data_IF_563288152567
#
_entry.id   IF_563288152567
#
_cell.length_a   1.000
_cell.length_b   1.000
_cell.length_c   1.000
_cell.angle_alpha   90.00
_cell.angle_beta   90.00
_cell.angle_gamma   90.00
#
_symmetry.space_group_name_H-M   'P 1'
#
loop_
_entity.id
_entity.type
_entity.pdbx_description
1 polymer ?
#
# COMPACT_ATOMS: atom_id res chain seq x y z
N UNK A 1 -15.46 22.88 2.78
CA UNK A 1 -15.64 21.49 3.86
C UNK A 1 -14.77 20.34 2.75
N UNK A 2 -13.85 20.00 3.30
CA UNK A 2 -13.02 19.35 2.36
C UNK A 2 -13.72 17.45 3.05
N UNK A 3 -14.48 16.84 1.84
CA UNK A 3 -15.21 15.53 2.22
C UNK A 3 -13.85 14.67 2.61
N UNK A 4 -14.18 14.20 4.47
CA UNK A 4 -13.67 13.10 4.98
C UNK A 4 -14.29 12.22 4.80
N UNK A 5 -14.45 11.37 3.50
CA UNK A 5 -15.63 10.81 3.31
C UNK A 5 -14.29 9.13 2.64
N UNK A 6 -14.11 8.06 3.69
CA UNK A 6 -13.47 6.66 3.76
C UNK A 6 -12.27 7.02 4.07
N UNK A 7 -11.91 7.22 4.93
CA UNK A 7 -9.80 6.57 4.55
C UNK A 7 -9.85 5.60 4.64
N UNK A 8 -9.06 5.25 3.86
CA UNK A 8 -8.60 3.64 2.89
C UNK A 8 -7.55 3.29 4.18
N UNK A 9 -7.67 3.41 5.55
CA UNK A 9 -6.71 2.74 6.50
C UNK A 9 -6.81 1.57 6.11
N UNK A 10 -5.78 1.34 5.74
CA UNK A 10 -5.43 -0.23 6.10
C UNK A 10 -5.02 -0.17 7.37
N UNK A 11 -4.63 -0.65 8.78
CA UNK A 11 -4.55 -1.04 9.45
C UNK A 11 -3.01 -2.06 9.30
N UNK A 12 -1.75 -1.87 8.88
CA UNK A 12 -0.64 -2.21 8.97
C UNK A 12 0.08 -2.29 10.31
N UNK A 13 0.03 -3.46 10.94
CA UNK A 13 0.79 -3.70 12.18
C UNK A 13 2.25 -4.32 11.80
N UNK A 14 3.38 -3.70 12.49
CA UNK A 14 4.75 -4.14 12.46
C UNK A 14 4.75 -5.82 12.02
N UNK A 15 4.18 -6.60 12.24
CA UNK A 15 4.47 -8.15 12.12
C UNK A 15 4.09 -8.38 10.42
N UNK A 16 2.81 -7.51 10.26
CA UNK A 16 2.93 -7.37 9.13
C UNK A 16 3.48 -6.72 7.72
N UNK A 17 4.37 -6.08 8.56
CA UNK A 17 5.00 -4.97 7.54
C UNK A 17 6.05 -6.10 6.77
N UNK A 18 6.57 -6.82 6.64
CA UNK A 18 7.60 -7.85 5.89
C UNK A 18 6.58 -8.41 4.90
N UNK A 19 5.42 -9.05 4.74
CA UNK A 19 4.55 -10.10 4.20
C UNK A 19 3.57 -8.24 3.02
N UNK A 20 3.44 -7.26 4.22
CA UNK A 20 2.79 -6.17 2.93
C UNK A 20 4.29 -5.39 1.67
N UNK A 21 5.40 -5.56 2.66
CA UNK A 21 6.53 -5.35 1.39
C UNK A 21 6.44 -5.74 0.44
N UNK A 22 6.42 -7.20 1.08
CA UNK A 22 6.75 -8.41 -0.07
C UNK A 22 5.58 -8.81 -0.83
N UNK A 23 4.59 -8.67 -0.95
CA UNK A 23 3.18 -8.55 -1.57
C UNK A 23 2.68 -7.41 -2.68
N UNK A 24 3.39 -5.76 -2.09
CA UNK A 24 3.98 -4.67 -2.50
C UNK A 24 4.58 -4.76 -3.87
N UNK A 25 5.76 -5.53 -3.62
CA UNK A 25 7.00 -5.79 -4.30
C UNK A 25 6.71 -6.86 -5.61
N UNK A 26 6.10 -8.04 -5.22
CA UNK A 26 5.68 -8.75 -6.32
C UNK A 26 4.05 -7.81 -7.11
N UNK A 27 3.41 -6.91 -6.36
CA UNK A 27 2.69 -6.36 -7.74
C UNK A 27 3.29 -5.07 -8.57
N UNK A 28 4.12 -4.76 -7.90
CA UNK A 28 5.05 -3.95 -8.75
C UNK A 28 5.95 -4.83 -9.98
N UNK A 29 6.31 -6.26 -9.47
CA UNK A 29 6.67 -7.30 -10.39
C UNK A 29 6.36 -7.35 -11.83
N UNK A 30 4.72 -7.72 -11.09
CA UNK A 30 3.93 -8.69 -12.04
C UNK A 30 3.14 -7.38 -12.79
N UNK A 31 3.60 -5.83 -12.98
CA UNK A 31 3.23 -4.75 -14.09
C UNK A 31 1.75 -5.33 -13.88
N UNK A 32 1.34 -5.45 -12.50
CA UNK A 32 -0.24 -5.67 -12.65
C UNK A 32 -0.91 -4.82 -11.56
N UNK A 33 -1.27 -3.40 -12.76
CA UNK A 33 -2.12 -2.01 -12.08
C UNK A 33 -1.63 -1.15 -10.98
N UNK A 34 -0.33 -1.26 -10.35
CA UNK A 34 0.27 -0.85 -9.65
C UNK A 34 1.53 0.52 -9.37
N UNK A 35 0.88 1.30 -9.29
CA UNK A 35 0.09 2.40 -9.18
C UNK A 35 -0.31 3.15 -10.39
N UNK A 36 -1.39 3.42 -11.20
CA UNK A 36 -2.23 4.08 -12.07
C UNK A 36 -1.79 5.42 -12.50
N UNK A 37 -1.58 6.21 -11.89
CA UNK A 37 -1.61 7.47 -12.32
C UNK A 37 0.44 7.48 -12.17
N UNK A 38 1.03 7.20 -11.43
CA UNK A 38 2.82 7.65 -11.25
C UNK A 38 3.35 6.46 -10.63
N UNK A 39 4.03 5.26 -11.26
CA UNK A 39 4.53 4.02 -10.94
C UNK A 39 5.63 4.02 -10.28
N UNK A 40 6.41 5.23 -10.93
CA UNK A 40 7.79 5.28 -10.66
C UNK A 40 8.11 5.86 -9.01
N UNK A 41 7.02 7.73 -9.25
CA UNK A 41 6.91 7.99 -7.96
C UNK A 41 6.52 7.07 -6.62
N UNK A 42 5.58 6.01 -7.07
CA UNK A 42 5.04 5.36 -6.18
C UNK A 42 6.25 4.46 -5.68
N UNK A 43 6.94 3.72 -6.59
CA UNK A 43 8.05 3.09 -6.13
C UNK A 43 9.22 3.74 -5.16
N UNK A 44 9.62 4.77 -5.50
CA UNK A 44 10.09 5.60 -5.23
C UNK A 44 9.71 6.43 -3.52
N UNK A 45 8.88 6.39 -3.29
CA UNK A 45 8.19 6.25 -2.07
C UNK A 45 8.33 5.15 -1.17
N UNK A 46 7.29 4.23 -1.67
CA UNK A 46 7.80 3.14 -1.37
C UNK A 46 8.88 2.35 -0.87
N UNK A 47 9.86 2.27 -1.63
CA UNK A 47 11.35 2.24 -1.12
C UNK A 47 11.71 3.07 0.56
N UNK A 48 11.17 4.11 0.56
CA UNK A 48 11.50 5.43 2.00
C UNK A 48 10.88 4.83 2.81
N UNK A 49 9.51 4.06 2.65
CA UNK A 49 8.20 4.16 3.40
C UNK A 49 8.19 2.69 3.86
N UNK A 50 8.67 1.51 3.28
CA UNK A 50 8.71 0.45 3.74
C UNK A 50 9.15 -0.07 4.70
N UNK A 51 9.74 0.50 5.60
CA UNK A 51 10.54 0.37 7.00
C UNK A 51 10.09 0.51 8.09
N UNK A 52 8.56 1.05 8.02
CA UNK A 52 7.49 1.15 9.33
C UNK A 52 6.06 1.09 8.54
N UNK A 53 5.09 0.14 9.36
CA UNK A 53 4.11 -0.24 9.53
C UNK A 53 3.41 1.26 8.99
N UNK A 54 3.61 2.43 10.46
CA UNK A 54 3.24 3.59 10.14
C UNK A 54 3.23 4.22 8.79
N UNK A 55 4.41 4.23 8.22
CA UNK A 55 4.94 4.85 7.21
C UNK A 55 4.28 4.01 5.83
N UNK A 56 3.98 2.60 5.95
CA UNK A 56 3.35 1.82 4.34
C UNK A 56 2.11 2.14 4.43
N UNK A 57 1.31 2.37 5.99
CA UNK A 57 -0.10 2.83 5.86
C UNK A 57 0.03 4.06 5.54
N UNK A 58 0.41 5.49 5.26
CA UNK A 58 0.25 6.52 4.95
C UNK A 58 0.61 6.35 3.07
N UNK A 59 1.69 5.10 2.81
CA UNK A 59 1.89 5.15 1.18
C UNK A 59 0.41 4.22 1.01
N UNK A 60 0.14 3.47 1.43
CA UNK A 60 -1.19 3.01 0.79
C UNK A 60 -2.30 3.62 0.91
N UNK A 61 -2.59 4.45 1.99
CA UNK A 61 -3.42 5.31 1.70
C UNK A 61 -3.72 6.39 0.25
N UNK A 62 -1.91 6.66 -0.21
CA UNK A 62 -1.56 7.79 -1.41
C UNK A 62 -1.81 6.91 -2.28
N UNK A 63 -1.41 5.85 -1.92
CA UNK A 63 -1.12 5.52 -3.78
C UNK A 63 -2.32 4.71 -3.92
N UNK A 64 -2.99 3.61 -3.12
CA UNK A 64 -3.29 2.85 -3.53
C UNK A 64 -5.30 3.13 -3.02
N UNK A 65 -5.64 2.46 -4.69
CA UNK A 65 -7.49 2.64 -4.62
C UNK A 65 -8.05 1.65 -3.72
N UNK A 66 -9.26 1.33 -3.31
CA UNK A 66 -10.13 1.04 -2.18
C UNK A 66 -10.11 -0.53 -2.84
N UNK A 67 -9.90 -1.08 -3.76
CA UNK A 67 -9.69 -2.71 -4.27
C UNK A 67 -8.19 -3.05 -4.52
N UNK A 68 -7.54 -2.39 -4.40
CA UNK A 68 -5.79 -2.97 -4.12
C UNK A 68 -5.94 -2.78 -2.36
N UNK A 69 -6.31 -1.65 -1.70
CA UNK A 69 -6.41 -1.91 -0.33
C UNK A 69 -6.93 -3.42 0.49
N UNK A 70 -7.98 -3.44 -0.17
CA UNK A 70 -8.62 -5.24 -0.04
C UNK A 70 -7.96 -6.17 -0.28
N UNK A 71 -7.52 -5.71 -0.96
CA UNK A 71 -6.32 -7.23 -1.77
C UNK A 71 -4.99 -7.37 -1.14
N UNK A 72 -4.73 -6.21 -0.53
CA UNK A 72 -3.74 -6.46 0.22
C UNK A 72 -4.08 -6.44 1.97
N UNK A 73 -5.25 -6.12 2.27
CA UNK A 73 -5.92 -6.79 3.51
C UNK A 73 -5.94 -7.99 3.74
N UNK A 74 -6.44 -9.05 2.37
CA UNK A 74 -6.72 -10.34 2.25
C UNK A 74 -5.39 -10.80 2.29
N UNK A 75 -4.68 -10.83 1.80
CA UNK A 75 -3.43 -11.05 1.54
C UNK A 75 -2.63 -11.36 2.94
N UNK A 76 -2.83 -10.15 3.82
CA UNK A 76 -2.23 -10.01 5.34
C UNK A 76 -3.05 -11.24 6.25
N UNK A 77 -4.30 -11.06 5.95
CA UNK A 77 -4.99 -12.39 6.71
C UNK A 77 -4.98 -13.94 6.34
N UNK A 78 -4.72 -14.43 5.11
CA UNK A 78 -4.11 -15.47 4.99
C UNK A 78 -3.03 -16.04 5.34
#
# INVERSE_FOLDING_TARGET
MVNLMNSKKIDLKEPDLSKACNYIVKQFAAHSWWPSEQPGKAKREFELMKGSATALNIWCERWLDAGQCKKLEKELRS
#
